data_IF_859599109543
#
_entry.id   IF_859599109543
#
_cell.length_a   1.000
_cell.length_b   1.000
_cell.length_c   1.000
_cell.angle_alpha   90.00
_cell.angle_beta   90.00
_cell.angle_gamma   90.00
#
_symmetry.space_group_name_H-M   'P 1'
#
loop_
_entity.id
_entity.type
_entity.pdbx_description
1 polymer ?
#
# COMPACT_ATOMS: atom_id res chain seq x y z
N UNK A 1 20.16 -53.21 -25.26
CA UNK A 1 21.14 -51.85 -24.64
C UNK A 1 19.81 -51.40 -23.74
N UNK A 2 20.00 -51.77 -22.52
CA UNK A 2 19.01 -50.87 -22.01
C UNK A 2 19.75 -49.68 -21.30
N UNK A 3 18.91 -48.55 -21.92
CA UNK A 3 19.52 -47.22 -21.28
C UNK A 3 18.80 -46.71 -19.29
N UNK A 4 19.58 -47.28 -18.58
CA UNK A 4 19.51 -46.74 -17.11
C UNK A 4 19.26 -45.51 -16.78
N UNK A 5 18.11 -45.00 -17.18
CA UNK A 5 17.80 -43.41 -16.62
C UNK A 5 18.21 -43.63 -15.09
N UNK A 6 19.26 -43.04 -14.72
CA UNK A 6 19.28 -42.74 -13.03
C UNK A 6 18.39 -41.34 -13.14
N UNK A 7 17.13 -41.65 -12.54
CA UNK A 7 16.37 -40.29 -11.81
C UNK A 7 17.49 -39.74 -10.98
N UNK A 8 17.84 -38.82 -11.17
CA UNK A 8 19.02 -37.99 -10.45
C UNK A 8 17.88 -37.64 -9.41
N UNK A 9 18.25 -37.92 -7.81
CA UNK A 9 17.66 -37.73 -7.05
C UNK A 9 17.42 -36.46 -6.50
N UNK A 10 15.78 -35.55 -6.41
CA UNK A 10 15.17 -34.52 -7.08
C UNK A 10 15.94 -33.57 -6.15
N UNK A 11 16.73 -32.67 -6.88
CA UNK A 11 17.72 -31.72 -6.31
C UNK A 11 17.34 -30.55 -5.51
N UNK A 12 15.90 -30.52 -5.33
CA UNK A 12 14.99 -29.34 -4.98
C UNK A 12 13.47 -30.32 -4.62
N UNK A 13 12.99 -29.75 -3.37
CA UNK A 13 11.47 -30.21 -3.04
C UNK A 13 10.38 -29.37 -3.52
N UNK A 14 11.25 -28.15 -3.03
CA UNK A 14 10.20 -27.10 -4.05
C UNK A 14 10.67 -26.13 -4.90
N UNK A 15 9.85 -25.81 -5.78
CA UNK A 15 10.42 -24.73 -6.61
C UNK A 15 8.80 -23.01 -6.61
N UNK A 16 9.76 -22.26 -6.18
CA UNK A 16 8.97 -20.88 -6.07
C UNK A 16 9.25 -20.01 -7.41
N UNK A 17 8.42 -19.40 -7.81
CA UNK A 17 8.59 -18.75 -9.19
C UNK A 17 8.15 -17.05 -8.40
N UNK A 18 9.33 -16.67 -8.83
CA UNK A 18 9.30 -15.09 -7.69
C UNK A 18 9.97 -15.31 -6.65
N UNK A 19 10.79 -13.86 -6.41
CA UNK A 19 11.03 -13.70 -5.55
C UNK A 19 10.90 -12.09 -4.71
N UNK A 20 9.86 -11.85 -4.63
CA UNK A 20 8.86 -10.83 -3.97
C UNK A 20 8.88 -11.23 -2.84
N UNK A 21 8.22 -10.45 -1.89
CA UNK A 21 7.74 -10.36 -0.36
C UNK A 21 7.04 -11.83 -0.65
N UNK A 22 6.45 -12.00 -1.09
CA UNK A 22 5.42 -13.37 -1.17
C UNK A 22 6.09 -14.66 -1.47
N UNK A 23 7.17 -14.73 -2.30
CA UNK A 23 7.92 -15.61 -2.33
C UNK A 23 9.18 -15.46 -1.32
N UNK A 24 9.39 -14.85 -0.66
CA UNK A 24 11.13 -14.87 0.12
C UNK A 24 9.84 -15.57 1.59
N UNK A 25 8.96 -14.85 1.94
CA UNK A 25 8.55 -15.57 2.97
C UNK A 25 8.22 -16.88 2.68
N UNK A 26 7.56 -17.20 1.38
CA UNK A 26 6.99 -18.77 1.67
C UNK A 26 8.37 -19.84 1.18
N UNK A 27 9.66 -19.36 0.78
CA UNK A 27 10.63 -19.73 0.70
C UNK A 27 11.39 -20.38 2.05
N UNK A 28 10.85 -19.25 3.11
CA UNK A 28 11.92 -19.21 4.37
C UNK A 28 11.51 -20.20 5.27
N UNK A 29 9.73 -20.24 5.41
CA UNK A 29 9.12 -20.72 6.13
C UNK A 29 9.08 -22.17 5.19
N UNK A 30 8.83 -22.69 4.78
CA UNK A 30 9.08 -23.75 4.12
C UNK A 30 10.73 -24.58 4.16
N UNK A 31 12.04 -23.73 3.96
CA UNK A 31 12.93 -24.38 4.58
C UNK A 31 13.12 -24.45 5.84
N UNK A 32 12.97 -23.13 6.78
CA UNK A 32 12.73 -22.91 8.10
C UNK A 32 12.08 -24.47 9.18
N UNK A 33 10.85 -24.15 8.91
CA UNK A 33 9.53 -25.26 9.91
C UNK A 33 9.32 -26.47 8.53
N UNK A 34 9.58 -26.42 7.64
CA UNK A 34 8.99 -27.57 6.56
C UNK A 34 10.84 -28.69 6.46
N UNK A 35 11.30 -28.06 6.91
CA UNK A 35 12.78 -28.71 6.01
C UNK A 35 13.33 -29.06 5.03
N UNK A 36 12.50 -28.55 4.23
CA UNK A 36 12.54 -28.09 2.55
C UNK A 36 13.70 -28.06 1.77
N UNK A 37 14.34 -28.57 0.68
CA UNK A 37 15.14 -27.78 -0.30
C UNK A 37 14.52 -27.20 -1.01
N UNK A 38 14.44 -25.57 -1.17
CA UNK A 38 13.37 -24.75 -2.19
C UNK A 38 14.49 -23.85 -3.01
N UNK A 39 14.06 -24.03 -4.20
CA UNK A 39 14.64 -23.27 -5.36
C UNK A 39 13.86 -21.99 -5.84
N UNK A 40 14.29 -20.73 -5.27
CA UNK A 40 13.28 -20.13 -5.69
C UNK A 40 14.02 -19.17 -7.57
N UNK A 41 12.78 -18.79 -8.10
CA UNK A 41 13.20 -18.67 -9.78
C UNK A 41 12.75 -17.35 -9.73
N UNK A 42 13.48 -16.59 -10.12
CA UNK A 42 13.30 -15.34 -10.47
C UNK A 42 13.49 -14.41 -11.61
N UNK A 43 12.45 -13.88 -12.46
CA UNK A 43 12.75 -13.01 -13.88
C UNK A 43 13.86 -11.86 -13.67
N UNK A 44 13.32 -10.88 -13.04
CA UNK A 44 14.14 -9.63 -12.84
C UNK A 44 16.04 -10.33 -12.27
N UNK A 45 16.51 -8.97 -12.80
CA UNK A 45 18.10 -9.46 -12.37
C UNK A 45 18.59 -9.06 -10.65
N UNK A 46 16.92 -8.52 -10.15
CA UNK A 46 17.06 -8.34 -8.70
C UNK A 46 16.21 -9.32 -8.09
N UNK A 47 16.11 -9.60 -6.80
CA UNK A 47 15.57 -9.92 -5.92
C UNK A 47 14.51 -8.96 -4.63
N UNK A 48 13.94 -9.42 -3.85
CA UNK A 48 12.55 -8.26 -3.40
C UNK A 48 11.26 -7.93 -4.14
N UNK A 49 11.00 -8.29 -5.94
CA UNK A 49 9.70 -7.80 -6.45
C UNK A 49 9.85 -6.29 -6.70
N UNK A 50 8.55 -5.77 -6.42
CA UNK A 50 8.47 -4.11 -6.47
C UNK A 50 9.04 -3.89 -5.33
N UNK A 51 9.12 -4.31 -3.99
CA UNK A 51 10.09 -3.68 -3.02
C UNK A 51 11.94 -3.99 -2.83
N UNK A 52 11.84 -3.21 -3.75
CA UNK A 52 13.41 -2.60 -4.34
C UNK A 52 14.02 -1.55 -4.54
N UNK A 53 14.65 -1.19 -4.03
CA UNK A 53 15.70 0.38 -3.94
C UNK A 53 17.12 0.39 -4.83
N UNK A 54 17.02 1.14 -5.45
CA UNK A 54 18.27 2.03 -5.57
C UNK A 54 18.70 3.19 -5.79
N UNK A 55 20.05 3.44 -6.28
CA UNK A 55 20.64 4.52 -5.94
C UNK A 55 20.04 5.05 -7.45
N UNK A 56 19.73 6.68 -7.72
CA UNK A 56 19.64 7.25 -8.72
C UNK A 56 20.99 7.62 -9.37
N UNK A 57 20.88 8.39 -10.41
CA UNK A 57 22.21 8.91 -11.15
C UNK A 57 23.16 9.59 -9.83
N UNK A 58 22.27 10.77 -8.81
CA UNK A 58 22.82 11.51 -8.23
C UNK A 58 23.27 10.71 -6.78
N UNK A 59 22.82 9.36 -6.94
CA UNK A 59 23.12 8.89 -5.18
C UNK A 59 22.37 8.75 -4.16
N UNK A 60 21.20 9.35 -4.88
CA UNK A 60 20.15 9.33 -3.59
C UNK A 60 19.15 7.76 -3.70
N UNK A 61 18.90 7.22 -2.87
CA UNK A 61 17.98 6.03 -2.69
C UNK A 61 16.74 6.32 -2.98
N UNK A 62 16.17 5.80 -4.01
CA UNK A 62 14.71 5.97 -4.27
C UNK A 62 14.02 4.80 -4.55
N UNK A 63 12.78 4.10 -4.41
CA UNK A 63 11.73 3.27 -4.99
C UNK A 63 11.92 2.90 -6.13
N UNK A 64 12.27 1.81 -6.78
CA UNK A 64 12.10 2.15 -8.59
C UNK A 64 10.77 1.77 -8.88
N UNK A 65 9.79 1.41 -7.98
CA UNK A 65 8.43 0.53 -8.65
C UNK A 65 7.54 1.27 -7.63
N UNK A 66 8.05 2.60 -6.78
CA UNK A 66 7.05 3.53 -6.14
C UNK A 66 7.49 3.07 -4.63
N UNK A 67 6.87 4.17 -4.14
CA UNK A 67 7.13 3.47 -2.69
C UNK A 67 6.25 2.55 -1.44
N UNK A 68 7.15 1.41 -0.64
CA UNK A 68 6.72 0.17 -0.04
C UNK A 68 6.46 0.51 0.84
N UNK A 69 5.71 1.08 2.07
CA UNK A 69 5.57 1.53 3.31
C UNK A 69 4.86 0.42 3.43
N UNK A 70 6.07 -0.82 4.82
CA UNK A 70 5.22 -1.50 5.24
C UNK A 70 4.36 -1.18 6.80
N UNK A 71 3.18 -1.67 6.92
CA UNK A 71 1.83 -0.94 7.84
C UNK A 71 1.57 -1.91 8.33
N UNK A 72 1.17 -3.04 9.62
CA UNK A 72 0.09 -3.66 10.08
C UNK A 72 -0.16 -3.15 11.57
N UNK A 73 -1.21 -4.12 12.12
CA UNK A 73 -1.47 -3.95 13.43
C UNK A 73 -1.70 -5.58 13.83
N UNK A 74 -0.85 -6.32 13.04
CA UNK A 74 -0.77 -7.66 13.11
C UNK A 74 0.84 -8.01 13.88
N UNK A 75 0.84 -7.99 14.96
CA UNK A 75 2.40 -8.01 15.73
C UNK A 75 3.21 -9.25 15.47
N UNK A 76 2.50 -10.14 14.64
CA UNK A 76 3.24 -11.89 14.57
C UNK A 76 4.07 -11.46 13.57
N UNK A 77 3.03 -10.79 12.38
CA UNK A 77 4.00 -10.14 11.10
C UNK A 77 5.19 -9.70 11.28
N UNK A 78 4.52 -8.91 12.27
CA UNK A 78 5.69 -7.42 12.60
C UNK A 78 7.31 -7.89 13.32
N UNK A 79 6.41 -9.20 13.97
CA UNK A 79 7.84 -9.91 14.76
C UNK A 79 8.84 -10.58 13.97
N UNK A 80 8.06 -11.30 13.10
CA UNK A 80 8.37 -12.45 11.81
C UNK A 80 9.50 -11.52 11.05
N UNK A 81 8.96 -10.30 10.49
CA UNK A 81 9.94 -9.48 9.54
C UNK A 81 10.78 -8.94 10.42
N UNK A 82 10.75 -8.20 11.76
CA UNK A 82 11.89 -8.15 12.26
C UNK A 82 13.19 -8.71 12.35
N UNK A 83 12.75 -10.40 11.93
CA UNK A 83 13.88 -11.05 12.13
C UNK A 83 15.04 -10.74 11.15
N UNK A 84 14.60 -10.03 10.33
CA UNK A 84 15.25 -9.56 8.80
C UNK A 84 15.89 -8.60 8.59
N UNK A 85 15.05 -7.25 9.26
CA UNK A 85 15.12 -5.86 8.94
C UNK A 85 14.94 -5.02 10.52
N UNK A 86 15.83 -3.52 9.95
CA UNK A 86 15.15 -2.70 11.43
C UNK A 86 14.50 -1.57 10.76
N UNK A 87 13.34 -1.59 11.47
CA UNK A 87 12.70 -0.65 11.32
C UNK A 87 12.98 0.58 11.43
N UNK A 88 12.47 1.63 10.63
CA UNK A 88 12.61 3.07 10.63
C UNK A 88 10.87 3.95 10.64
N UNK A 89 10.86 4.11 11.21
CA UNK A 89 9.74 5.26 11.74
C UNK A 89 9.44 5.99 10.90
N UNK A 90 8.39 6.16 10.20
CA UNK A 90 8.36 6.86 8.58
C UNK A 90 6.99 7.08 9.10
N UNK A 91 7.08 8.55 9.76
CA UNK A 91 5.26 9.59 9.28
C UNK A 91 5.31 10.15 7.32
N UNK A 92 4.18 9.21 7.15
CA UNK A 92 3.58 9.08 5.45
C UNK A 92 2.62 9.92 5.30
N UNK A 93 2.94 11.55 4.89
CA UNK A 93 1.84 12.67 4.55
C UNK A 93 1.41 11.89 3.34
N UNK A 94 0.73 11.75 2.68
CA UNK A 94 -0.09 12.32 1.32
C UNK A 94 -0.88 13.48 0.85
N UNK A 95 0.08 14.40 0.30
CA UNK A 95 -1.15 15.80 -0.24
C UNK A 95 -1.58 15.40 -1.92
N UNK A 96 -2.38 16.04 -2.12
CA UNK A 96 -2.83 16.35 -3.62
C UNK A 96 -2.76 17.99 -3.74
N UNK A 97 -2.45 18.29 -4.75
CA UNK A 97 -2.55 19.51 -5.10
C UNK A 97 -3.94 19.83 -6.22
N UNK A 98 -4.32 20.59 -5.20
CA UNK A 98 -6.27 21.34 -5.69
C UNK A 98 -5.73 22.42 -5.88
N UNK A 99 -5.64 23.11 -7.42
CA UNK A 99 -5.95 24.32 -7.52
C UNK A 99 -4.47 24.87 -6.89
N UNK A 100 -4.39 25.81 -5.92
CA UNK A 100 -2.83 26.30 -5.67
C UNK A 100 -3.08 25.96 -4.04
N UNK A 101 -3.84 24.97 -3.64
CA UNK A 101 -3.64 24.23 -2.45
C UNK A 101 -3.45 22.86 -1.98
N UNK A 102 -2.62 22.60 -1.37
CA UNK A 102 -2.02 21.09 -1.04
C UNK A 102 -2.77 20.29 0.40
N UNK A 103 -3.48 19.73 0.00
CA UNK A 103 -4.70 18.70 0.43
C UNK A 103 -4.51 17.61 0.98
N UNK A 104 -5.05 17.26 2.23
CA UNK A 104 -4.69 15.95 3.11
C UNK A 104 -4.83 14.91 2.18
N UNK A 105 -4.51 13.58 1.93
CA UNK A 105 -5.20 12.33 1.43
C UNK A 105 -5.05 11.19 2.23
N UNK A 106 -5.92 10.33 2.72
CA UNK A 106 -7.68 10.46 2.61
C UNK A 106 -8.14 11.89 2.65
N UNK A 107 -9.08 12.37 2.14
CA UNK A 107 -9.67 13.47 2.25
C UNK A 107 -10.43 13.15 4.37
N UNK A 108 -10.29 14.56 4.82
CA UNK A 108 -10.86 14.19 6.16
C UNK A 108 -11.41 15.54 6.29
N UNK A 109 -11.81 15.74 8.21
CA UNK A 109 -12.66 16.74 8.22
C UNK A 109 -11.65 17.85 8.11
N UNK A 110 -10.15 17.93 8.43
CA UNK A 110 -9.65 19.03 8.41
C UNK A 110 -9.39 19.72 6.85
N UNK A 111 -9.31 18.54 6.13
CA UNK A 111 -10.06 19.34 4.59
C UNK A 111 -10.87 19.81 4.16
N UNK A 112 -12.02 19.92 5.13
CA UNK A 112 -13.19 20.72 4.73
C UNK A 112 -12.66 22.45 4.76
N UNK A 113 -12.24 22.46 6.20
CA UNK A 113 -11.58 24.17 6.46
C UNK A 113 -10.25 24.01 5.32
N UNK A 114 -9.67 23.42 4.89
CA UNK A 114 -8.75 23.89 3.93
C UNK A 114 -9.59 24.43 2.57
N UNK A 115 -10.31 23.75 2.05
CA UNK A 115 -11.60 23.90 0.95
C UNK A 115 -12.28 24.55 1.24
N UNK A 116 -13.19 24.73 2.14
CA UNK A 116 -14.35 25.88 2.17
C UNK A 116 -14.06 26.89 2.81
N UNK A 117 -14.61 27.69 3.04
CA UNK A 117 -15.20 29.03 4.24
C UNK A 117 -15.23 28.05 5.33
N UNK A 118 -15.02 28.85 6.41
CA UNK A 118 -15.41 28.30 7.48
C UNK A 118 -16.52 28.04 8.18
N UNK A 119 -17.61 29.12 7.89
CA UNK A 119 -19.12 28.68 8.07
C UNK A 119 -19.46 27.37 6.91
N UNK A 120 -19.53 27.35 6.25
CA UNK A 120 -19.45 26.05 5.39
C UNK A 120 -18.58 24.86 5.62
N UNK A 121 -17.84 25.15 5.98
CA UNK A 121 -16.97 23.99 6.62
C UNK A 121 -17.31 22.91 8.13
N UNK A 122 -17.44 24.49 9.32
CA UNK A 122 -18.19 23.32 10.28
C UNK A 122 -19.52 23.44 10.03
N UNK A 123 -20.24 23.69 9.17
CA UNK A 123 -22.03 23.23 8.94
C UNK A 123 -21.49 21.96 8.46
N UNK A 124 -20.60 21.63 7.40
CA UNK A 124 -20.51 20.30 6.87
C UNK A 124 -19.88 19.49 7.57
N UNK A 125 -18.84 19.47 8.40
CA UNK A 125 -18.43 18.82 9.52
C UNK A 125 -19.41 18.59 10.38
N UNK A 126 -19.91 18.95 11.10
CA UNK A 126 -21.32 18.83 11.73
C UNK A 126 -22.12 18.03 11.09
N UNK A 127 -22.65 18.02 10.19
CA UNK A 127 -23.67 17.08 9.60
C UNK A 127 -22.87 15.91 9.58
N UNK A 128 -21.42 15.64 8.47
CA UNK A 128 -20.82 14.73 8.93
C UNK A 128 -20.86 13.54 9.83
N UNK A 129 -20.78 14.42 11.10
CA UNK A 129 -20.49 13.85 12.38
C UNK A 129 -21.64 13.26 13.54
N UNK A 130 -22.71 13.82 13.02
CA UNK A 130 -24.23 13.30 13.35
C UNK A 130 -24.62 12.52 12.27
N UNK A 131 -24.15 12.67 11.07
CA UNK A 131 -24.96 10.80 10.48
C UNK A 131 -23.79 10.13 10.38
N UNK A 132 -22.73 10.08 10.67
CA UNK A 132 -21.86 8.91 10.59
C UNK A 132 -20.76 8.90 11.94
N UNK A 133 -21.26 9.39 12.34
CA UNK A 133 -20.05 9.52 13.61
C UNK A 133 -18.32 9.95 13.34
N UNK A 134 -18.17 10.57 14.53
CA UNK A 134 -16.49 11.32 15.11
C UNK A 134 -15.73 9.64 14.49
N UNK A 135 -14.64 9.59 13.96
CA UNK A 135 -13.25 8.81 13.62
C UNK A 135 -14.47 7.97 12.69
N UNK A 136 -15.25 7.94 11.42
CA UNK A 136 -15.99 6.82 10.72
C UNK A 136 -14.74 6.76 9.83
N UNK A 137 -15.06 6.19 8.75
CA UNK A 137 -14.20 5.87 7.61
C UNK A 137 -15.91 5.79 6.73
N UNK A 138 -16.44 6.52 5.76
CA UNK A 138 -17.14 6.32 4.78
C UNK A 138 -17.01 6.39 2.89
N UNK A 139 -17.23 5.26 2.49
CA UNK A 139 -16.63 4.98 1.18
C UNK A 139 -17.37 6.51 0.96
N UNK A 140 -16.86 6.88 -0.55
CA UNK A 140 -16.89 7.93 -1.10
C UNK A 140 -18.35 7.97 -2.17
N UNK A 141 -18.59 6.63 -2.66
CA UNK A 141 -19.87 6.12 -3.62
C UNK A 141 -20.67 6.31 -2.62
N UNK A 142 -21.17 6.00 -1.53
CA UNK A 142 -21.88 6.26 -0.31
C UNK A 142 -22.28 7.50 -0.34
N UNK A 143 -21.39 8.68 0.15
CA UNK A 143 -21.61 10.10 0.04
C UNK A 143 -22.31 10.61 -1.04
N UNK A 144 -21.67 9.96 -2.14
CA UNK A 144 -22.62 10.47 -3.41
C UNK A 144 -24.25 10.24 -3.20
N UNK A 145 -24.14 9.17 -2.72
CA UNK A 145 -25.89 8.60 -3.02
C UNK A 145 -26.51 9.00 -1.63
N UNK A 146 -25.72 10.19 -1.05
CA UNK A 146 -26.43 10.97 0.56
C UNK A 146 -27.94 11.59 -0.45
N UNK A 147 -28.79 11.89 0.42
CA UNK A 147 -29.84 12.84 0.12
C UNK A 147 -29.70 14.30 -0.06
N UNK A 148 -28.44 14.72 1.41
CA UNK A 148 -28.06 15.83 1.73
C UNK A 148 -27.06 16.38 0.38
N UNK A 149 -27.82 17.44 -0.31
CA UNK A 149 -27.04 17.94 -1.40
C UNK A 149 -25.30 18.55 -0.72
N UNK A 150 -25.22 19.23 0.16
CA UNK A 150 -24.28 19.42 0.64
C UNK A 150 -23.35 18.25 0.91
N UNK A 151 -23.36 17.12 1.49
CA UNK A 151 -22.57 15.76 1.22
C UNK A 151 -22.37 15.15 0.18
N UNK A 152 -23.64 15.52 -0.88
CA UNK A 152 -23.20 15.11 -2.12
C UNK A 152 -21.50 15.71 -2.53
N UNK A 153 -21.87 17.36 -2.69
CA UNK A 153 -21.24 18.30 -3.06
C UNK A 153 -19.55 17.62 -2.56
N UNK A 154 -19.47 17.43 -1.04
CA UNK A 154 -18.22 16.92 -0.87
C UNK A 154 -17.59 15.78 -1.33
N UNK A 155 -18.54 14.75 -1.75
CA UNK A 155 -18.79 13.51 -2.25
C UNK A 155 -18.25 13.90 -3.72
N UNK A 156 -18.70 14.57 -4.49
CA UNK A 156 -18.06 15.42 -5.54
C UNK A 156 -16.62 15.81 -6.27
N UNK A 157 -16.42 16.85 -5.03
CA UNK A 157 -15.41 17.71 -4.84
C UNK A 157 -13.83 16.00 -5.08
N UNK A 158 -14.39 15.25 -3.98
CA UNK A 158 -12.98 14.92 -3.61
C UNK A 158 -13.05 13.44 -5.17
N UNK A 159 -14.18 12.95 -5.75
CA UNK A 159 -14.22 12.68 -6.89
C UNK A 159 -13.30 13.12 -8.13
N UNK A 160 -13.79 13.68 -8.20
CA UNK A 160 -13.07 14.67 -9.46
C UNK A 160 -12.01 15.32 -9.20
N UNK A 161 -10.95 15.44 -7.75
CA UNK A 161 -9.96 16.45 -8.08
C UNK A 161 -9.06 15.24 -7.14
N UNK A 162 -10.02 14.66 -6.29
CA UNK A 162 -8.49 13.70 -5.56
C UNK A 162 -8.81 12.42 -5.75
N UNK A 163 -9.77 11.64 -6.35
CA UNK A 163 -9.61 10.07 -6.35
C UNK A 163 -8.88 10.01 -8.33
N UNK A 164 -9.44 10.87 -8.93
CA UNK A 164 -8.71 11.29 -10.45
C UNK A 164 -7.40 11.31 -10.06
N UNK A 165 -7.10 12.16 -9.46
CA UNK A 165 -5.63 12.66 -9.25
C UNK A 165 -4.63 10.90 -8.93
N UNK A 166 -5.00 10.10 -8.38
CA UNK A 166 -4.60 8.80 -7.24
C UNK A 166 -4.40 8.61 -8.83
N UNK A 167 -5.61 7.81 -9.72
CA UNK A 167 -5.75 6.62 -10.70
C UNK A 167 -4.56 7.12 -11.38
N UNK A 168 -4.35 8.59 -11.91
CA UNK A 168 -3.76 8.70 -12.80
C UNK A 168 -2.12 8.84 -12.11
N UNK A 169 -1.82 8.42 -11.20
CA UNK A 169 -0.19 8.58 -10.80
C UNK A 169 0.11 7.24 -10.69
N UNK A 170 -0.64 6.04 -11.12
CA UNK A 170 -0.34 4.64 -11.10
C UNK A 170 -0.27 4.68 -12.77
#
# INVERSE_FOLDING_TARGET
MSLIVERKKNMYDVIIVGSGVAGAVAARVLAEEGKKKVLVIERRNHIGGNCYDVNDEYGILIHQYGPHIFHTDDEEVREFLSRFTKWYDFGHEVVAKVGDKLIPVPFNLNTLHMVYDEEKATRLEKKLIEEYGKDSRVPIMKLRENEDSDVREIAEFVYQNVEGMIINAS
#
